data_IF_074300653470
#
_entry.id   IF_074300653470
#
_cell.length_a   1.000
_cell.length_b   1.000
_cell.length_c   1.000
_cell.angle_alpha   90.00
_cell.angle_beta   90.00
_cell.angle_gamma   90.00
#
_symmetry.space_group_name_H-M   'P 1'
#
loop_
_entity.id
_entity.type
_entity.pdbx_description
1 polymer ?
#
# COMPACT_ATOMS: atom_id res chain seq x y z
N UNK A 1 -4.50 -33.51 -10.81
CA UNK A 1 -3.51 -32.67 -10.19
C UNK A 1 -3.79 -31.14 -10.33
N UNK A 2 -4.35 -30.42 -9.44
CA UNK A 2 -3.69 -29.86 -8.19
C UNK A 2 -2.19 -29.40 -8.80
N UNK A 3 -1.91 -27.78 -9.09
CA UNK A 3 -2.39 -26.51 -7.74
C UNK A 3 -1.87 -25.11 -8.68
N UNK A 4 -2.25 -24.46 -8.73
CA UNK A 4 -1.12 -22.77 -8.44
C UNK A 4 -1.78 -21.85 -9.15
N UNK A 5 -2.89 -21.69 -7.88
CA UNK A 5 -3.75 -19.93 -7.67
C UNK A 5 -2.94 -19.47 -6.24
N UNK A 6 -2.89 -18.73 -6.27
CA UNK A 6 -2.41 -17.17 -5.29
C UNK A 6 -1.31 -16.24 -5.09
N UNK A 7 -2.56 -15.08 -5.58
CA UNK A 7 -1.94 -14.03 -5.38
C UNK A 7 -2.88 -12.92 -5.11
N UNK A 8 -3.58 -12.68 -4.12
CA UNK A 8 -4.45 -11.71 -3.56
C UNK A 8 -3.99 -11.28 -2.25
N UNK A 9 -3.21 -9.96 -2.17
CA UNK A 9 -3.18 -9.34 -1.09
C UNK A 9 -3.95 -8.28 -0.68
N UNK A 10 -5.08 -8.83 0.47
CA UNK A 10 -6.05 -8.34 1.05
C UNK A 10 -5.63 -6.59 1.77
N UNK A 11 -5.49 -5.64 1.36
CA UNK A 11 -5.33 -4.26 2.00
C UNK A 11 -6.71 -4.40 3.26
N UNK A 12 -6.76 -5.02 5.10
CA UNK A 12 -7.61 -4.67 5.29
C UNK A 12 -7.51 -3.36 6.23
N UNK A 13 -8.20 -2.29 5.80
CA UNK A 13 -8.51 -1.28 6.68
C UNK A 13 -9.94 -1.41 7.09
N UNK A 14 -9.78 -1.42 8.78
CA UNK A 14 -10.46 -1.19 9.96
C UNK A 14 -11.69 0.08 9.45
N UNK A 15 -12.55 -0.22 8.45
CA UNK A 15 -14.27 0.43 8.81
C UNK A 15 -14.64 0.68 10.23
N UNK A 16 -13.76 1.01 11.06
CA UNK A 16 -15.35 1.17 12.35
C UNK A 16 -16.40 2.09 11.95
N UNK A 17 -18.06 2.06 11.99
CA UNK A 17 -18.46 2.56 11.49
C UNK A 17 -19.77 1.73 10.04
N UNK A 18 -19.94 0.64 10.30
CA UNK A 18 -20.65 0.10 9.10
C UNK A 18 -20.90 -1.11 10.30
N UNK A 19 -21.79 -0.89 10.71
CA UNK A 19 -22.81 -2.05 11.71
C UNK A 19 -23.96 -1.76 11.68
N UNK A 20 -24.80 -2.71 10.83
CA UNK A 20 -26.27 -2.87 10.61
C UNK A 20 -26.72 -2.26 8.99
N UNK A 21 -26.07 -2.72 7.68
CA UNK A 21 -26.96 -3.42 6.70
C UNK A 21 -26.39 -4.60 6.12
N UNK A 22 -26.50 -5.67 6.44
CA UNK A 22 -26.48 -6.73 4.80
C UNK A 22 -27.89 -7.72 5.07
N UNK A 23 -28.69 -7.67 4.37
CA UNK A 23 -29.37 -8.54 3.92
C UNK A 23 -29.63 -9.93 3.81
N UNK A 24 -30.34 -10.59 4.73
CA UNK A 24 -30.63 -12.57 4.13
C UNK A 24 -29.84 -13.21 3.60
N UNK A 25 -29.78 -13.62 4.21
CA UNK A 25 -28.86 -15.13 4.20
C UNK A 25 -28.97 -16.10 5.20
N UNK A 26 -30.26 -17.31 5.36
CA UNK A 26 -30.09 -17.94 5.89
C UNK A 26 -28.91 -18.82 6.16
N UNK A 27 -28.69 -19.09 7.16
CA UNK A 27 -28.09 -20.75 7.22
C UNK A 27 -27.58 -20.95 8.88
N UNK A 28 -27.23 -22.02 9.03
CA UNK A 28 -28.53 -22.81 10.05
C UNK A 28 -28.10 -23.24 11.77
N UNK A 29 -29.26 -23.48 12.07
CA UNK A 29 -29.33 -23.90 13.28
C UNK A 29 -28.55 -24.75 14.54
N UNK A 30 -27.93 -24.04 15.43
CA UNK A 30 -27.24 -24.85 16.30
C UNK A 30 -27.21 -24.36 17.43
N UNK A 31 -27.85 -25.94 18.33
CA UNK A 31 -29.03 -25.36 19.92
C UNK A 31 -28.04 -25.14 20.88
N UNK A 32 -28.78 -24.33 21.53
CA UNK A 32 -28.80 -24.73 23.43
C UNK A 32 -27.03 -24.54 24.27
N UNK A 33 -27.60 -23.87 24.73
CA UNK A 33 -26.40 -23.11 25.72
C UNK A 33 -26.85 -21.99 26.70
N UNK A 34 -27.69 -22.40 27.87
CA UNK A 34 -27.90 -21.94 29.13
C UNK A 34 -27.98 -20.42 29.25
N UNK A 35 -29.01 -20.15 29.98
CA UNK A 35 -29.09 -18.81 30.89
C UNK A 35 -28.16 -18.60 31.73
N UNK A 36 -27.70 -17.38 32.14
CA UNK A 36 -27.07 -16.18 32.91
C UNK A 36 -27.92 -15.09 33.31
N UNK A 37 -28.50 -15.31 34.56
CA UNK A 37 -29.56 -14.37 35.18
C UNK A 37 -28.74 -12.81 34.89
N UNK A 38 -30.12 -12.20 34.89
CA UNK A 38 -30.51 -10.63 35.15
C UNK A 38 -29.99 -10.06 36.74
N UNK A 39 -28.38 -9.65 36.86
CA UNK A 39 -28.34 -8.99 38.46
C UNK A 39 -28.65 -7.79 38.19
N UNK A 40 -29.84 -7.19 38.43
CA UNK A 40 -30.34 -6.04 38.82
C UNK A 40 -29.10 -5.31 40.42
N UNK A 41 -28.45 -4.47 39.57
CA UNK A 41 -27.80 -3.83 40.71
C UNK A 41 -28.19 -2.33 40.86
N UNK A 42 -29.45 -1.88 41.84
CA UNK A 42 -29.20 -0.77 42.33
C UNK A 42 -28.17 -0.40 43.16
N UNK A 43 -28.25 0.86 42.97
CA UNK A 43 -26.99 1.39 43.82
C UNK A 43 -27.44 2.78 44.19
N UNK A 44 -28.10 3.33 45.09
CA UNK A 44 -28.09 4.60 45.35
C UNK A 44 -26.89 5.48 45.19
N UNK A 45 -27.86 6.66 45.54
CA UNK A 45 -26.76 8.14 45.67
C UNK A 45 -25.73 8.50 46.32
N UNK A 46 -25.60 10.13 45.80
CA UNK A 46 -24.55 11.27 46.35
C UNK A 46 -23.29 11.50 46.33
N UNK A 47 -22.68 12.62 45.73
CA UNK A 47 -23.01 13.64 45.76
C UNK A 47 -22.01 14.86 45.14
N UNK A 48 -22.72 16.13 44.05
CA UNK A 48 -22.47 17.14 43.66
C UNK A 48 -20.87 17.27 43.22
N UNK A 49 -21.66 17.98 41.66
CA UNK A 49 -20.81 18.89 41.39
C UNK A 49 -21.43 19.82 40.44
N UNK A 50 -21.60 21.34 41.19
CA UNK A 50 -22.15 22.35 41.13
C UNK A 50 -21.83 22.85 39.46
N UNK A 51 -22.57 22.78 38.29
CA UNK A 51 -22.09 23.59 37.14
C UNK A 51 -23.23 23.81 36.79
N UNK A 52 -23.82 24.99 36.54
CA UNK A 52 -25.02 25.85 36.28
C UNK A 52 -24.83 26.30 34.75
N UNK A 53 -25.66 25.33 33.82
CA UNK A 53 -26.48 25.43 32.28
C UNK A 53 -27.40 24.61 32.54
N UNK A 54 -28.51 25.25 32.17
CA UNK A 54 -29.45 24.64 31.57
C UNK A 54 -30.48 24.43 31.96
N UNK A 55 -31.68 25.09 32.86
CA UNK A 55 -33.00 24.89 32.82
C UNK A 55 -34.01 24.80 32.02
N UNK A 56 -33.80 23.44 31.34
CA UNK A 56 -34.61 23.02 30.79
C UNK A 56 -35.06 21.33 31.00
N UNK A 57 -34.82 21.20 32.17
CA UNK A 57 -35.16 19.70 32.79
C UNK A 57 -36.69 19.64 32.74
N UNK A 58 -37.42 19.26 32.15
CA UNK A 58 -38.61 18.58 31.77
C UNK A 58 -38.23 17.71 32.69
N UNK A 59 -39.32 16.88 33.75
CA UNK A 59 -38.93 15.40 34.61
C UNK A 59 -39.28 14.29 33.79
N UNK A 60 -38.29 14.28 32.88
CA UNK A 60 -38.50 12.76 31.83
C UNK A 60 -37.47 12.25 32.65
N UNK A 61 -37.94 11.06 32.94
CA UNK A 61 -36.85 9.67 33.17
C UNK A 61 -35.88 9.39 32.15
N UNK A 62 -34.86 9.98 32.88
CA UNK A 62 -34.16 8.94 31.39
C UNK A 62 -33.88 7.69 31.62
N UNK A 63 -33.58 6.37 30.69
CA UNK A 63 -32.81 5.52 30.70
C UNK A 63 -31.61 5.44 29.47
N UNK A 64 -31.30 4.25 30.12
CA UNK A 64 -29.60 3.85 29.13
C UNK A 64 -29.83 2.86 28.02
N UNK A 65 -29.66 3.49 27.18
CA UNK A 65 -29.74 2.08 26.04
C UNK A 65 -28.14 1.80 25.77
N UNK A 66 -28.32 0.28 25.79
CA UNK A 66 -26.74 -0.01 25.43
C UNK A 66 -26.30 -0.68 23.87
N UNK A 67 -25.44 -0.23 23.21
CA UNK A 67 -25.15 -0.91 21.73
C UNK A 67 -24.21 -1.93 22.04
N UNK A 68 -24.14 -2.81 21.43
CA UNK A 68 -23.29 -3.87 21.67
C UNK A 68 -22.47 -4.00 20.60
N UNK A 69 -21.12 -4.04 20.56
CA UNK A 69 -20.44 -4.87 19.16
C UNK A 69 -20.25 -6.09 18.94
N UNK A 70 -20.85 -6.20 17.66
CA UNK A 70 -21.14 -7.79 17.56
C UNK A 70 -20.25 -8.71 16.98
N UNK A 71 -18.38 -8.13 17.20
CA UNK A 71 -17.60 -8.99 16.81
C UNK A 71 -17.04 -9.00 17.91
N UNK A 72 -17.16 -9.05 19.21
CA UNK A 72 -16.58 -9.07 20.38
C UNK A 72 -17.75 -9.19 21.58
N UNK A 73 -18.94 -9.26 21.38
CA UNK A 73 -20.22 -9.51 22.61
C UNK A 73 -20.19 -8.04 23.27
N UNK A 74 -19.17 -6.98 23.86
CA UNK A 74 -18.59 -6.03 24.35
C UNK A 74 -19.67 -5.15 24.04
N UNK A 75 -20.51 -4.47 25.25
CA UNK A 75 -20.90 -3.09 25.37
C UNK A 75 -20.23 -1.99 24.79
N UNK A 76 -20.62 -1.35 23.44
CA UNK A 76 -19.75 -0.60 23.01
C UNK A 76 -19.54 1.16 23.74
N UNK A 77 -21.09 1.24 23.52
CA UNK A 77 -21.56 2.51 24.27
C UNK A 77 -22.82 2.56 24.95
N UNK A 78 -23.06 3.41 25.66
CA UNK A 78 -24.52 3.57 26.15
C UNK A 78 -25.08 5.04 25.95
N UNK A 79 -25.88 5.17 25.56
CA UNK A 79 -26.61 6.43 25.11
C UNK A 79 -28.03 7.03 26.18
N UNK A 80 -27.82 8.00 26.87
CA UNK A 80 -29.12 8.32 27.81
C UNK A 80 -30.01 8.89 26.73
N UNK A 81 -31.55 8.15 26.72
CA UNK A 81 -32.88 8.70 26.04
C UNK A 81 -33.88 8.58 27.36
N UNK A 82 -34.77 9.24 26.64
CA UNK A 82 -36.22 9.17 27.47
C UNK A 82 -36.88 7.91 27.74
N UNK A 83 -36.76 7.54 28.97
CA UNK A 83 -37.30 6.46 29.39
C UNK A 83 -38.68 5.37 28.15
N UNK A 84 -39.51 7.10 27.93
CA UNK A 84 -40.81 6.66 27.23
C UNK A 84 -40.12 6.27 25.85
N UNK A 85 -38.81 6.09 25.76
CA UNK A 85 -38.66 5.69 23.98
C UNK A 85 -38.13 4.33 23.88
N UNK A 86 -38.08 3.57 23.10
CA UNK A 86 -38.00 1.87 22.90
C UNK A 86 -37.05 1.84 21.99
N UNK A 87 -35.81 1.26 22.18
CA UNK A 87 -34.67 0.42 21.45
C UNK A 87 -35.59 -0.53 20.08
N UNK A 88 -35.59 -0.68 19.03
CA UNK A 88 -35.46 -1.56 18.45
C UNK A 88 -34.87 -2.75 18.08
N UNK A 89 -35.54 -3.57 17.93
CA UNK A 89 -34.74 -4.90 17.23
C UNK A 89 -34.72 -5.43 15.99
N UNK A 90 -33.85 -4.88 15.29
CA UNK A 90 -33.99 -4.79 13.87
C UNK A 90 -35.02 -4.10 12.84
N UNK A 91 -35.29 -3.63 11.75
CA UNK A 91 -35.70 -3.09 11.12
C UNK A 91 -35.79 -1.66 10.46
N UNK A 92 -36.14 -0.57 10.11
CA UNK A 92 -35.79 0.26 9.27
C UNK A 92 -35.22 1.28 10.69
N UNK A 93 -35.95 1.26 12.26
CA UNK A 93 -35.72 2.67 12.84
C UNK A 93 -34.64 1.70 14.30
N UNK A 94 -33.97 2.20 14.62
CA UNK A 94 -32.91 2.37 15.89
C UNK A 94 -33.75 2.43 16.79
N UNK A 95 -34.60 3.21 17.36
CA UNK A 95 -35.24 3.67 18.21
C UNK A 95 -36.82 4.35 17.80
N UNK A 96 -37.76 4.06 19.01
CA UNK A 96 -38.75 4.82 18.60
C UNK A 96 -39.27 5.90 19.80
N UNK A 97 -40.37 6.35 19.53
CA UNK A 97 -40.47 7.52 20.82
C UNK A 97 -42.30 7.64 21.01
N UNK A 98 -43.13 8.30 21.68
CA UNK A 98 -44.19 9.00 21.74
C UNK A 98 -44.32 9.62 20.51
N UNK A 99 -45.53 10.15 20.28
CA UNK A 99 -45.86 11.07 19.25
C UNK A 99 -44.78 10.99 17.66
N UNK A 100 -45.23 9.46 17.26
CA UNK A 100 -44.48 9.05 15.98
C UNK A 100 -42.94 9.37 15.96
N UNK A 101 -42.41 9.55 16.81
CA UNK A 101 -40.87 9.88 17.13
C UNK A 101 -40.18 8.42 16.39
N UNK A 102 -38.96 8.20 15.69
CA UNK A 102 -38.65 7.60 14.53
C UNK A 102 -37.09 8.03 14.89
N UNK A 103 -36.18 7.09 15.15
CA UNK A 103 -34.60 7.20 14.69
C UNK A 103 -34.34 6.00 13.94
N UNK A 104 -33.99 6.85 12.89
CA UNK A 104 -33.35 5.71 12.10
C UNK A 104 -32.09 5.73 12.19
N UNK A 105 -31.36 4.10 11.89
CA UNK A 105 -30.16 3.94 12.03
C UNK A 105 -29.13 4.41 11.26
N UNK A 106 -27.70 4.85 12.18
CA UNK A 106 -26.81 5.54 11.12
C UNK A 106 -26.69 4.95 9.75
N UNK A 107 -26.45 5.53 8.68
CA UNK A 107 -25.56 5.31 7.52
C UNK A 107 -24.73 6.16 6.71
N UNK A 108 -24.00 5.68 5.72
CA UNK A 108 -23.04 6.42 5.20
C UNK A 108 -22.25 4.99 4.29
N UNK A 109 -20.78 6.15 4.14
CA UNK A 109 -20.33 5.97 3.07
C UNK A 109 -18.67 6.02 3.18
N UNK A 110 -17.85 5.34 2.58
CA UNK A 110 -16.32 5.75 2.90
C UNK A 110 -15.64 5.79 1.58
N UNK A 111 -15.04 6.52 0.81
CA UNK A 111 -13.97 6.90 -0.38
C UNK A 111 -12.73 6.61 -0.10
N UNK A 112 -11.94 5.70 -0.96
CA UNK A 112 -10.81 6.18 -1.16
C UNK A 112 -10.08 7.35 -2.49
N UNK A 113 -8.60 7.82 -2.13
CA UNK A 113 -8.31 8.23 -3.05
C UNK A 113 -7.12 8.82 -2.61
N UNK A 114 -6.14 8.41 -3.73
CA UNK A 114 -4.94 9.01 -4.18
C UNK A 114 -4.58 9.92 -5.27
N UNK A 115 -3.26 10.59 -4.84
CA UNK A 115 -2.85 11.41 -6.15
C UNK A 115 -2.09 10.67 -6.98
N UNK A 116 -1.71 9.26 -6.98
CA UNK A 116 -1.16 8.13 -7.70
C UNK A 116 -2.67 7.74 -8.48
N UNK A 117 -2.69 7.65 -9.82
CA UNK A 117 -3.53 7.09 -10.60
C UNK A 117 -3.69 5.81 -10.89
N UNK A 118 -2.18 4.79 -10.41
CA UNK A 118 -2.44 4.01 -10.60
C UNK A 118 -2.64 3.38 -8.99
N UNK A 119 -2.51 4.04 -8.15
CA UNK A 119 -2.85 3.65 -6.64
C UNK A 119 -4.61 3.59 -7.07
N UNK A 120 -4.84 4.56 -7.28
CA UNK A 120 -6.54 4.62 -7.83
C UNK A 120 -6.97 3.34 -8.15
N UNK A 121 -6.20 3.17 -9.39
CA UNK A 121 -6.89 1.99 -10.09
C UNK A 121 -6.49 0.78 -9.38
N UNK A 122 -5.90 0.14 -8.53
CA UNK A 122 -5.73 -0.66 -7.72
C UNK A 122 -6.76 -1.00 -6.87
N UNK A 123 -6.92 0.10 -6.21
CA UNK A 123 -8.02 0.78 -4.94
C UNK A 123 -9.18 0.19 -5.51
N UNK A 124 -9.37 0.34 -6.95
CA UNK A 124 -11.03 0.32 -7.67
C UNK A 124 -11.19 -1.35 -7.76
N UNK A 125 -9.62 -1.70 -8.75
CA UNK A 125 -9.38 -3.80 -8.61
C UNK A 125 -9.95 -4.28 -7.65
N UNK A 126 -9.39 -4.04 -6.30
CA UNK A 126 -9.55 -4.30 -5.03
C UNK A 126 -10.84 -4.20 -4.65
N UNK A 127 -12.01 -3.52 -5.75
CA UNK A 127 -13.30 -3.46 -5.41
C UNK A 127 -13.90 -2.67 -4.08
N UNK A 128 -12.53 -1.36 -3.65
CA UNK A 128 -12.56 0.08 -3.07
C UNK A 128 -13.20 0.81 -3.90
N UNK A 129 -14.65 1.74 -3.47
CA UNK A 129 -14.92 2.94 -4.17
C UNK A 129 -13.77 3.73 -4.02
N UNK A 130 -13.84 4.62 -5.13
CA UNK A 130 -12.82 5.41 -5.21
C UNK A 130 -13.17 6.36 -5.96
N UNK A 131 -13.30 7.41 -4.86
CA UNK A 131 -13.57 9.00 -5.24
C UNK A 131 -12.60 10.32 -4.89
N UNK A 132 -12.08 11.11 -5.20
CA UNK A 132 -11.46 12.42 -4.52
C UNK A 132 -12.96 13.16 -3.46
N UNK A 133 -12.43 13.80 -2.65
CA UNK A 133 -12.47 14.09 -1.12
C UNK A 133 -13.63 15.49 -1.60
N UNK A 134 -15.10 15.72 -1.76
CA UNK A 134 -16.44 16.20 -1.84
C UNK A 134 -16.35 16.80 -0.24
N UNK A 135 -16.40 18.53 -0.63
CA UNK A 135 -16.55 19.00 0.75
C UNK A 135 -18.31 18.65 1.29
N UNK A 136 -18.27 18.92 1.91
CA UNK A 136 -19.76 18.79 2.75
C UNK A 136 -21.18 19.78 2.29
N UNK A 137 -20.98 20.60 1.55
CA UNK A 137 -21.19 21.57 0.36
C UNK A 137 -22.04 20.37 -0.44
N UNK A 138 -20.96 19.69 -1.28
CA UNK A 138 -21.24 19.06 -2.36
C UNK A 138 -21.74 18.07 -2.02
N UNK A 139 -21.63 17.53 -0.54
CA UNK A 139 -22.06 16.13 -0.31
C UNK A 139 -23.99 16.48 -0.41
N UNK A 140 -24.13 17.51 0.58
CA UNK A 140 -25.05 18.31 0.43
C UNK A 140 -26.11 18.52 -0.45
N UNK A 141 -25.87 19.18 -1.35
CA UNK A 141 -26.48 19.37 -2.51
C UNK A 141 -26.62 18.42 -3.59
N UNK A 142 -25.73 17.63 -3.81
CA UNK A 142 -25.45 16.17 -4.87
C UNK A 142 -26.33 14.59 -4.19
N UNK A 143 -26.27 14.75 -2.90
CA UNK A 143 -26.92 13.42 -2.09
C UNK A 143 -28.16 13.73 -1.74
N UNK A 144 -28.36 14.69 -1.00
CA UNK A 144 -29.43 14.99 0.12
C UNK A 144 -30.49 15.84 -0.67
N UNK A 145 -30.21 17.14 -1.27
CA UNK A 145 -31.09 17.57 -2.15
C UNK A 145 -31.59 17.08 -3.64
N UNK A 146 -31.03 16.39 -4.22
CA UNK A 146 -31.02 15.89 -5.30
C UNK A 146 -32.16 14.94 -4.89
N UNK A 147 -32.13 14.11 -3.97
CA UNK A 147 -33.10 12.85 -3.29
C UNK A 147 -34.55 13.94 -2.76
N UNK A 148 -34.37 14.52 -1.82
CA UNK A 148 -35.41 15.66 -1.57
C UNK A 148 -36.10 16.11 -2.45
N UNK A 149 -35.59 16.60 -3.48
CA UNK A 149 -36.26 17.56 -5.08
C UNK A 149 -37.33 16.04 -5.09
N UNK A 150 -36.44 14.61 -5.47
CA UNK A 150 -37.73 13.94 -5.97
C UNK A 150 -38.81 13.56 -5.50
N UNK A 151 -38.51 13.68 -4.14
CA UNK A 151 -39.84 13.20 -2.91
C UNK A 151 -40.45 14.32 -2.33
N UNK A 152 -40.29 16.04 -3.27
CA UNK A 152 -40.62 17.13 -2.79
C UNK A 152 -41.09 17.52 -1.11
N UNK A 153 -39.56 16.90 -0.63
CA UNK A 153 -38.83 17.13 0.54
C UNK A 153 -38.18 18.68 0.46
N UNK A 154 -38.47 19.59 1.24
CA UNK A 154 -38.05 20.95 1.51
C UNK A 154 -37.08 20.97 2.75
N UNK A 155 -35.70 21.54 2.38
CA UNK A 155 -35.33 22.17 3.47
C UNK A 155 -35.32 23.50 3.99
N UNK A 156 -35.62 23.47 5.72
CA UNK A 156 -36.02 24.36 6.29
C UNK A 156 -34.96 25.03 6.62
N UNK A 157 -33.87 24.40 7.11
CA UNK A 157 -32.94 24.83 8.38
C UNK A 157 -31.63 23.97 8.08
N UNK A 158 -30.32 24.60 7.99
CA UNK A 158 -29.04 23.97 7.67
C UNK A 158 -28.12 25.23 8.35
N UNK A 159 -27.06 23.91 9.37
CA UNK A 159 -26.72 24.93 10.29
C UNK A 159 -25.51 24.25 11.01
N UNK A 160 -24.39 24.48 11.33
CA UNK A 160 -22.71 23.68 11.74
C UNK A 160 -23.25 23.50 13.31
N UNK A 161 -22.78 21.93 13.37
CA UNK A 161 -22.74 21.00 14.38
C UNK A 161 -21.60 21.13 15.20
N UNK A 162 -20.70 22.33 15.19
CA UNK A 162 -18.97 22.12 16.11
C UNK A 162 -19.01 21.21 16.94
N UNK A 163 -19.99 21.27 18.24
CA UNK A 163 -19.82 20.44 19.41
C UNK A 163 -19.70 18.63 18.73
N UNK A 164 -20.26 18.01 17.80
CA UNK A 164 -20.47 16.73 17.73
C UNK A 164 -19.05 16.44 16.34
N UNK A 165 -18.36 17.78 15.77
CA UNK A 165 -16.89 17.51 15.13
C UNK A 165 -16.45 17.55 16.13
N UNK A 166 -16.18 17.98 17.32
CA UNK A 166 -14.84 18.04 18.56
C UNK A 166 -15.59 16.50 19.33
N UNK A 167 -16.31 16.27 19.31
CA UNK A 167 -16.80 14.81 20.08
C UNK A 167 -16.32 13.28 19.05
N UNK A 168 -16.28 13.81 17.39
CA UNK A 168 -15.85 12.77 16.48
C UNK A 168 -14.39 12.71 16.75
N UNK A 169 -13.50 13.84 17.07
CA UNK A 169 -12.08 14.34 17.13
C UNK A 169 -11.59 13.31 18.34
N UNK A 170 -12.26 13.77 19.45
CA UNK A 170 -11.83 13.43 20.74
C UNK A 170 -12.16 12.08 20.79
N UNK A 171 -13.12 10.87 20.41
CA UNK A 171 -13.08 9.88 19.92
C UNK A 171 -12.02 9.19 19.22
N UNK A 172 -12.03 9.93 18.08
CA UNK A 172 -10.93 9.26 16.90
C UNK A 172 -9.53 9.43 17.22
N UNK A 173 -9.27 10.57 18.29
CA UNK A 173 -7.97 10.93 19.36
C UNK A 173 -7.82 9.39 19.98
N UNK A 174 -8.92 8.45 20.63
CA UNK A 174 -8.76 7.77 21.64
C UNK A 174 -8.56 5.92 20.49
N UNK A 175 -8.69 6.31 19.30
CA UNK A 175 -8.44 5.08 18.63
C UNK A 175 -6.84 4.84 18.39
N UNK A 176 -6.66 3.38 18.28
CA UNK A 176 -5.16 3.37 17.97
C UNK A 176 -5.05 3.55 16.54
N UNK A 177 -3.74 4.31 16.08
CA UNK A 177 -3.50 4.61 14.77
C UNK A 177 -2.53 4.15 14.35
N UNK A 178 -2.09 3.31 13.30
CA UNK A 178 -0.79 2.13 12.51
C UNK A 178 0.09 3.60 11.98
N UNK A 179 -0.79 4.05 11.35
CA UNK A 179 0.15 5.14 10.79
C UNK A 179 -0.45 6.77 11.43
N UNK A 180 0.52 7.66 11.50
CA UNK A 180 0.30 9.17 11.83
C UNK A 180 -0.88 9.89 10.56
N UNK A 181 -2.05 9.89 10.46
CA UNK A 181 -3.12 10.57 9.50
C UNK A 181 -3.65 12.16 10.79
N UNK A 182 -3.91 12.79 9.12
CA UNK A 182 -4.53 14.23 9.79
C UNK A 182 -5.95 13.99 9.16
N UNK A 183 -7.10 13.94 10.29
CA UNK A 183 -8.19 13.47 10.09
C UNK A 183 -8.80 15.14 10.56
N UNK A 184 -10.18 15.37 9.57
CA UNK A 184 -10.74 16.60 9.91
C UNK A 184 -12.04 15.88 10.30
N UNK A 185 -13.56 17.01 10.94
CA UNK A 185 -14.12 16.19 11.18
C UNK A 185 -15.24 17.48 10.72
N UNK A 186 -16.45 17.62 10.07
CA UNK A 186 -17.39 18.65 9.86
C UNK A 186 -19.12 17.90 10.24
N UNK A 187 -20.08 18.77 11.18
CA UNK A 187 -21.20 18.41 10.83
C UNK A 187 -21.96 18.99 11.25
N UNK A 188 -22.93 19.33 10.31
CA UNK A 188 -24.08 19.81 9.82
C UNK A 188 -25.69 19.35 10.06
N UNK A 189 -26.60 20.18 10.64
CA UNK A 189 -27.79 19.31 10.98
C UNK A 189 -28.87 19.95 9.89
N UNK A 190 -29.60 19.10 9.38
CA UNK A 190 -30.17 19.51 8.16
C UNK A 190 -31.68 19.00 8.65
N UNK A 191 -32.43 20.39 8.86
CA UNK A 191 -34.20 19.97 8.79
C UNK A 191 -35.09 19.81 7.65
N UNK A 192 -36.00 19.16 7.89
CA UNK A 192 -36.56 18.66 6.48
C UNK A 192 -37.75 18.85 7.11
N UNK A 193 -38.53 18.96 6.14
CA UNK A 193 -40.11 18.87 6.27
C UNK A 193 -40.84 18.52 4.98
N UNK A 194 -41.77 17.22 5.33
CA UNK A 194 -42.33 17.11 3.98
C UNK A 194 -43.38 16.99 3.69
N UNK A 195 -44.47 17.14 2.20
CA UNK A 195 -45.60 17.43 2.43
C UNK A 195 -46.95 17.23 2.88
N UNK A 196 -46.79 16.20 3.86
CA UNK A 196 -47.50 15.43 4.63
C UNK A 196 -47.31 15.95 6.57
N UNK A 197 -46.63 17.26 6.43
CA UNK A 197 -46.18 18.05 7.42
C UNK A 197 -45.33 17.26 8.88
N UNK A 198 -44.47 16.03 7.97
CA UNK A 198 -43.49 15.36 8.65
C UNK A 198 -42.57 15.94 8.66
N UNK A 199 -41.48 16.16 10.28
CA UNK A 199 -40.54 16.85 10.30
C UNK A 199 -39.26 16.17 10.45
N UNK A 200 -37.85 16.27 9.99
CA UNK A 200 -36.80 15.50 9.71
C UNK A 200 -35.73 15.98 10.17
N UNK A 201 -34.75 15.24 11.42
CA UNK A 201 -33.59 16.19 11.46
C UNK A 201 -32.53 15.06 11.01
N UNK A 202 -31.59 15.53 10.14
CA UNK A 202 -30.32 15.16 9.51
C UNK A 202 -29.06 15.19 10.40
N UNK A 203 -28.40 14.44 11.20
CA UNK A 203 -27.15 15.09 11.27
C UNK A 203 -25.86 14.59 10.46
N UNK A 204 -25.36 15.18 9.63
CA UNK A 204 -24.47 14.45 8.85
C UNK A 204 -22.93 14.87 9.15
N UNK A 205 -22.44 13.76 9.18
CA UNK A 205 -20.87 13.92 9.75
C UNK A 205 -20.31 14.02 8.31
N UNK A 206 -19.29 14.78 8.25
CA UNK A 206 -18.62 14.64 7.41
C UNK A 206 -16.74 14.46 7.39
N UNK A 207 -16.04 13.38 7.20
CA UNK A 207 -14.77 13.40 7.71
C UNK A 207 -13.65 13.04 6.42
N UNK A 208 -12.84 13.74 6.20
CA UNK A 208 -11.86 13.51 5.55
C UNK A 208 -10.11 12.98 6.03
N UNK A 209 -9.49 12.14 5.97
CA UNK A 209 -8.68 11.55 6.36
C UNK A 209 -6.88 11.82 5.71
N UNK A 210 -6.18 12.38 6.03
CA UNK A 210 -4.94 12.53 4.70
C UNK A 210 -3.83 11.58 5.26
N UNK A 211 -3.24 10.66 4.57
CA UNK A 211 -1.43 10.26 4.96
C UNK A 211 -0.68 10.20 3.89
N UNK A 212 0.66 9.94 3.63
CA UNK A 212 1.56 10.25 3.00
C UNK A 212 0.90 9.74 1.67
N UNK A 213 0.43 8.39 1.09
CA UNK A 213 -0.10 7.87 0.15
C UNK A 213 -1.12 8.07 -0.66
N UNK A 214 -2.13 9.27 -0.13
CA UNK A 214 -3.37 9.56 -0.18
C UNK A 214 -4.21 9.53 0.82
N UNK A 215 -5.49 9.25 0.45
CA UNK A 215 -6.39 9.22 2.19
C UNK A 215 -7.38 8.41 1.95
N UNK A 216 -8.89 8.63 3.07
CA UNK A 216 -10.02 8.16 2.64
C UNK A 216 -10.95 9.33 3.11
N UNK A 217 -11.94 9.31 2.62
CA UNK A 217 -13.12 10.66 2.93
C UNK A 217 -14.34 9.88 3.14
N UNK A 218 -15.52 10.20 4.00
CA UNK A 218 -16.34 9.78 3.74
C UNK A 218 -17.55 10.77 4.62
N UNK A 219 -18.84 10.24 4.65
CA UNK A 219 -19.44 10.34 5.48
C UNK A 219 -20.73 9.73 6.27
N UNK A 220 -20.98 10.27 7.35
CA UNK A 220 -22.27 9.11 8.18
C UNK A 220 -23.05 10.09 8.75
N UNK A 221 -24.83 9.46 8.65
CA UNK A 221 -25.50 10.52 8.81
C UNK A 221 -26.36 9.78 10.06
N UNK A 222 -27.20 9.89 10.56
CA UNK A 222 -28.16 9.67 10.84
C UNK A 222 -30.01 10.85 11.42
N UNK A 223 -31.12 9.89 11.54
CA UNK A 223 -32.13 11.13 10.95
C UNK A 223 -33.18 10.72 12.04
N UNK A 224 -33.46 11.51 12.32
CA UNK A 224 -34.89 12.12 13.64
C UNK A 224 -36.11 12.29 12.49
N UNK A 225 -36.82 11.43 12.66
CA UNK A 225 -37.96 11.73 12.18
C UNK A 225 -39.08 12.06 13.76
N UNK A 226 -39.99 13.09 13.09
CA UNK A 226 -41.31 13.64 14.29
C UNK A 226 -42.37 14.28 13.59
N UNK A 227 -43.73 13.91 14.25
CA UNK A 227 -44.78 14.74 13.66
C UNK A 227 -44.19 16.37 14.08
N UNK A 228 -44.79 17.45 13.36
CA UNK A 228 -44.59 19.01 13.74
C UNK A 228 -44.51 19.20 15.00
N UNK A 229 -45.49 18.95 16.02
CA UNK A 229 -45.59 19.10 17.24
C UNK A 229 -44.82 18.59 17.92
N UNK A 230 -43.86 17.48 17.95
CA UNK A 230 -43.49 16.56 18.65
C UNK A 230 -41.22 17.18 18.23
N UNK A 231 -41.31 17.99 16.97
CA UNK A 231 -39.97 17.60 16.27
C UNK A 231 -39.26 18.66 17.25
N UNK A 232 -39.50 19.62 17.69
CA UNK A 232 -38.59 20.26 18.43
C UNK A 232 -38.25 19.70 20.08
N UNK A 233 -38.94 19.06 20.64
CA UNK A 233 -38.33 18.08 21.79
C UNK A 233 -37.74 17.61 21.50
N UNK A 234 -38.45 16.60 20.27
CA UNK A 234 -37.43 15.28 20.19
C UNK A 234 -36.00 15.54 19.64
N UNK A 235 -36.08 16.80 18.97
CA UNK A 235 -34.24 17.28 18.83
C UNK A 235 -33.75 17.15 19.60
N UNK A 236 -34.43 17.96 20.21
CA UNK A 236 -33.60 18.37 21.59
C UNK A 236 -33.24 17.08 22.76
N UNK A 237 -33.92 15.87 23.05
CA UNK A 237 -33.57 14.88 23.48
C UNK A 237 -32.56 13.94 22.71
N UNK A 238 -33.03 13.97 21.60
CA UNK A 238 -31.99 13.32 20.42
C UNK A 238 -30.64 14.12 20.40
N UNK A 239 -30.46 15.32 20.22
CA UNK A 239 -29.14 16.33 20.29
C UNK A 239 -28.61 15.48 21.76
N UNK A 240 -28.59 16.53 23.04
CA UNK A 240 -28.94 15.52 24.06
C UNK A 240 -27.89 14.26 24.39
N UNK A 241 -29.00 13.29 23.92
CA UNK A 241 -28.42 12.03 24.27
C UNK A 241 -27.11 11.68 23.38
N UNK A 242 -27.18 12.00 21.93
CA UNK A 242 -25.80 11.60 21.66
C UNK A 242 -24.53 11.77 22.17
N UNK A 243 -24.75 13.27 22.61
CA UNK A 243 -23.54 14.62 23.27
C UNK A 243 -23.47 14.02 24.56
N UNK A 244 -24.09 12.94 25.13
CA UNK A 244 -24.10 12.72 26.62
C UNK A 244 -24.16 11.41 26.27
N UNK A 245 -23.63 10.40 25.00
CA UNK A 245 -23.12 9.11 25.33
C UNK A 245 -22.12 8.45 25.28
N UNK A 246 -21.84 7.51 26.25
CA UNK A 246 -20.64 7.07 27.02
C UNK A 246 -19.99 5.90 26.63
N UNK A 247 -19.31 5.96 26.11
CA UNK A 247 -17.81 5.12 25.05
C UNK A 247 -17.85 4.16 26.66
N UNK A 248 -17.83 2.71 26.30
CA UNK A 248 -17.09 1.95 27.38
C UNK A 248 -15.66 1.53 27.33
N UNK A 249 -14.84 1.76 28.08
CA UNK A 249 -13.70 2.47 27.79
C UNK A 249 -12.61 1.04 27.99
N UNK A 250 -13.49 -0.34 28.54
CA UNK A 250 -12.71 -1.91 28.66
C UNK A 250 -12.95 -2.11 27.30
N UNK A 251 -14.17 -1.60 26.19
CA UNK A 251 -14.41 -2.36 25.07
C UNK A 251 -13.41 -1.29 24.14
N UNK A 252 -13.26 0.07 24.29
CA UNK A 252 -11.77 0.84 23.46
C UNK A 252 -10.51 0.44 23.55
N UNK A 253 -10.25 0.08 24.46
CA UNK A 253 -8.94 -0.44 25.15
C UNK A 253 -8.85 -2.28 24.38
N UNK A 254 -10.09 -3.43 24.42
CA UNK A 254 -9.90 -4.40 23.43
C UNK A 254 -10.08 -4.28 22.53
N UNK A 255 -10.07 -2.94 21.18
CA UNK A 255 -10.28 -2.70 20.41
C UNK A 255 -8.75 -2.11 19.88
N UNK A 256 -8.30 -1.15 20.49
CA UNK A 256 -7.27 -0.69 20.54
C UNK A 256 -6.25 -1.75 20.62
N UNK A 257 -6.10 -3.05 21.33
CA UNK A 257 -4.96 -3.73 21.42
C UNK A 257 -5.13 -4.68 20.33
N UNK A 258 -6.21 -4.98 19.95
CA UNK A 258 -7.00 -6.10 19.19
C UNK A 258 -5.97 -5.07 17.45
N UNK A 259 -6.52 -4.38 17.09
CA UNK A 259 -6.12 -3.32 16.07
C UNK A 259 -4.49 -3.16 16.28
N UNK A 260 -3.32 -2.54 17.32
CA UNK A 260 -2.34 -2.70 17.21
C UNK A 260 -1.69 -4.40 16.95
N UNK A 261 -2.31 -5.35 17.30
CA UNK A 261 -2.34 -6.82 17.02
C UNK A 261 -2.18 -7.33 15.40
N UNK A 262 -3.02 -6.76 15.00
CA UNK A 262 -3.40 -6.38 13.53
C UNK A 262 -2.31 -6.07 12.86
N UNK A 263 -1.82 -4.32 13.38
CA UNK A 263 -0.95 -4.03 12.66
C UNK A 263 0.56 -4.72 13.24
N UNK A 264 0.69 -5.56 14.24
CA UNK A 264 2.03 -6.07 14.24
C UNK A 264 2.45 -7.15 13.37
N UNK A 265 1.09 -8.04 12.87
CA UNK A 265 1.19 -8.89 12.59
C UNK A 265 1.56 -8.82 10.89
N UNK A 266 0.39 -7.58 10.60
CA UNK A 266 1.08 -7.09 8.95
C UNK A 266 2.51 -6.45 8.96
N UNK A 267 2.78 -5.62 9.92
CA UNK A 267 4.36 -5.78 9.98
C UNK A 267 5.23 -6.25 9.76
N UNK A 268 4.83 -7.29 10.30
CA UNK A 268 6.13 -8.79 10.38
C UNK A 268 5.77 -9.30 8.94
N UNK A 269 4.83 -9.88 8.45
CA UNK A 269 4.74 -10.01 7.34
C UNK A 269 5.09 -9.41 6.29
N UNK A 270 4.83 -7.83 6.09
CA UNK A 270 5.39 -7.34 5.08
C UNK A 270 6.87 -7.28 5.15
N UNK A 271 7.68 -7.41 6.68
CA UNK A 271 8.82 -7.56 6.82
C UNK A 271 10.03 -8.71 6.20
N UNK A 272 8.50 -9.65 6.46
CA UNK A 272 9.66 -11.05 5.60
C UNK A 272 8.84 -11.33 3.95
N UNK A 273 7.99 -10.25 3.69
CA UNK A 273 8.32 -10.18 1.99
C UNK A 273 9.24 -9.49 1.80
N UNK A 274 9.49 -8.48 2.41
CA UNK A 274 10.82 -7.36 1.93
C UNK A 274 11.95 -8.27 2.19
N UNK A 275 11.89 -9.19 2.90
CA UNK A 275 13.44 -9.87 2.98
C UNK A 275 13.40 -10.86 1.97
N UNK A 276 12.52 -11.53 2.07
CA UNK A 276 12.54 -12.24 0.92
C UNK A 276 12.47 -11.63 -0.71
N UNK A 277 12.17 -10.53 -1.01
CA UNK A 277 12.22 -10.00 -1.78
C UNK A 277 13.85 -9.47 -2.18
N UNK A 278 14.47 -8.96 -1.46
CA UNK A 278 15.76 -8.76 -1.09
C UNK A 278 16.99 -9.97 -1.26
N UNK A 279 16.32 -11.35 -0.82
CA UNK A 279 17.30 -12.21 -1.40
C UNK A 279 16.69 -12.88 -2.48
N UNK A 280 15.77 -12.73 -3.27
CA UNK A 280 15.61 -12.74 -4.28
C UNK A 280 16.34 -11.93 -5.46
N UNK A 281 16.35 -10.70 -5.33
CA UNK A 281 17.25 -9.92 -6.11
C UNK A 281 18.72 -9.66 -5.83
N UNK A 282 19.06 -10.24 -4.46
CA UNK A 282 20.74 -10.77 -4.41
C UNK A 282 21.04 -11.76 -5.52
N UNK A 283 20.20 -12.84 -5.00
CA UNK A 283 20.27 -14.27 -5.75
C UNK A 283 20.56 -14.08 -7.21
N UNK A 284 19.61 -13.70 -7.63
CA UNK A 284 19.64 -12.53 -9.13
C UNK A 284 21.19 -12.20 -9.93
N UNK A 285 21.72 -10.80 -8.83
CA UNK A 285 22.37 -10.47 -9.62
C UNK A 285 23.34 -11.04 -8.88
N UNK A 286 22.95 -12.25 -8.32
CA UNK A 286 24.89 -12.77 -8.02
C UNK A 286 24.89 -13.92 -9.60
N UNK A 287 23.40 -14.05 -9.86
CA UNK A 287 23.41 -15.04 -11.13
C UNK A 287 23.85 -14.18 -12.33
N UNK A 288 23.25 -12.87 -12.60
CA UNK A 288 23.98 -12.07 -13.73
C UNK A 288 25.72 -12.04 -13.54
N UNK A 289 25.78 -11.62 -12.42
CA UNK A 289 27.45 -11.90 -12.45
C UNK A 289 28.55 -12.83 -12.45
N UNK A 290 27.79 -13.87 -12.39
CA UNK A 290 28.51 -15.38 -12.42
C UNK A 290 28.43 -15.87 -14.31
N UNK A 291 26.96 -15.31 -14.83
CA UNK A 291 27.10 -15.73 -16.16
C UNK A 291 27.68 -14.49 -16.77
N UNK A 292 28.36 -12.96 -16.33
CA UNK A 292 29.22 -12.05 -16.78
C UNK A 292 30.36 -12.73 -16.91
N UNK A 293 31.05 -12.91 -15.30
CA UNK A 293 32.02 -13.52 -15.44
C UNK A 293 32.48 -14.68 -16.84
N UNK A 294 31.60 -15.91 -16.50
CA UNK A 294 31.54 -16.87 -17.62
C UNK A 294 31.59 -16.47 -19.37
N UNK A 295 30.92 -15.44 -19.44
CA UNK A 295 30.90 -14.66 -21.11
C UNK A 295 32.39 -14.35 -21.08
N UNK A 296 32.61 -13.68 -20.28
CA UNK A 296 34.28 -12.65 -20.15
C UNK A 296 35.17 -13.88 -19.92
N UNK A 297 35.46 -14.65 -19.34
CA UNK A 297 36.01 -16.04 -19.77
C UNK A 297 36.11 -16.92 -20.99
N UNK A 298 34.64 -17.32 -21.83
CA UNK A 298 34.29 -17.91 -22.79
C UNK A 298 35.26 -16.89 -23.98
N UNK A 299 34.62 -15.55 -24.06
CA UNK A 299 35.47 -14.24 -24.80
C UNK A 299 36.79 -14.30 -24.44
N UNK A 300 37.46 -14.33 -24.06
CA UNK A 300 38.67 -14.59 -23.34
C UNK A 300 39.67 -15.70 -24.30
N UNK A 301 38.57 -16.87 -23.59
CA UNK A 301 39.34 -18.12 -24.57
C UNK A 301 39.39 -18.34 -25.85
N UNK A 302 38.25 -17.47 -26.57
CA UNK A 302 38.03 -17.11 -27.90
C UNK A 302 38.79 -16.66 -28.62
N UNK A 303 39.16 -15.47 -27.88
CA UNK A 303 40.28 -14.15 -28.42
C UNK A 303 41.79 -15.54 -28.14
N UNK A 304 41.97 -15.85 -27.36
CA UNK A 304 43.19 -16.69 -27.26
C UNK A 304 43.33 -18.11 -27.90
N UNK A 305 42.87 -18.32 -28.72
CA UNK A 305 42.52 -19.45 -29.86
C UNK A 305 42.10 -18.98 -31.15
N UNK A 306 41.59 -17.61 -31.33
CA UNK A 306 41.99 -17.03 -32.71
C UNK A 306 43.12 -16.60 -32.40
N UNK A 307 43.69 -15.77 -31.88
CA UNK A 307 45.41 -15.48 -31.31
C UNK A 307 46.24 -16.84 -31.95
N UNK A 308 45.73 -17.91 -31.49
CA UNK A 308 46.78 -18.89 -31.49
C UNK A 308 46.45 -19.86 -33.33
N UNK A 309 45.70 -19.79 -33.69
CA UNK A 309 45.27 -20.30 -35.05
C UNK A 309 46.00 -18.95 -36.32
N UNK A 310 45.99 -17.48 -35.44
CA UNK A 310 46.53 -16.96 -37.10
C UNK A 310 47.79 -17.64 -36.71
N UNK A 311 48.50 -17.68 -35.23
CA UNK A 311 50.44 -18.22 -35.21
C UNK A 311 50.43 -19.56 -35.97
N UNK A 312 49.47 -20.73 -36.24
CA UNK A 312 49.65 -21.71 -36.99
C UNK A 312 49.47 -21.64 -38.13
N UNK A 313 48.46 -20.29 -38.41
CA UNK A 313 48.19 -20.42 -40.44
C UNK A 313 49.55 -19.55 -40.72
N UNK A 314 49.85 -18.36 -40.00
CA UNK A 314 51.23 -18.13 -40.45
C UNK A 314 52.57 -19.27 -40.43
N UNK A 315 52.67 -19.79 -39.43
CA UNK A 315 53.70 -21.22 -39.66
C UNK A 315 53.19 -21.89 -40.77
N UNK A 316 52.08 -22.53 -41.09
CA UNK A 316 51.90 -23.08 -41.96
C UNK A 316 51.85 -22.22 -43.76
N UNK A 317 51.66 -20.99 -43.83
CA UNK A 317 51.78 -20.47 -44.74
C UNK A 317 53.53 -20.11 -45.33
N UNK A 318 53.97 -20.17 -44.09
CA UNK A 318 56.01 -19.67 -44.05
C UNK A 318 56.22 -20.90 -44.32
N UNK A 319 55.65 -22.31 -43.82
CA UNK A 319 55.85 -23.69 -44.42
C UNK A 319 55.42 -24.09 -46.06
N UNK A 320 54.40 -23.59 -46.55
CA UNK A 320 54.27 -23.65 -47.71
C UNK A 320 55.23 -23.16 -48.73
N UNK A 321 55.40 -21.76 -48.25
CA UNK A 321 56.17 -20.54 -49.17
C UNK A 321 57.86 -20.90 -48.94
N UNK A 322 58.17 -22.30 -48.09
CA UNK A 322 59.40 -22.66 -47.57
C UNK A 322 60.25 -21.11 -47.33
N UNK A 323 59.54 -20.51 -46.18
CA UNK A 323 60.33 -19.77 -45.63
C UNK A 323 60.16 -20.32 -44.25
N UNK A 324 61.49 -19.52 -43.67
CA UNK A 324 61.82 -19.41 -42.07
C UNK A 324 61.72 -18.23 -41.01
N UNK A 325 61.76 -17.86 -39.91
CA UNK A 325 62.60 -16.88 -39.28
C UNK A 325 63.64 -16.75 -39.05
N UNK A 326 64.38 -16.21 -38.87
CA UNK A 326 65.49 -15.89 -38.35
C UNK A 326 65.97 -14.23 -38.18
N UNK A 327 66.18 -14.44 -36.74
CA UNK A 327 66.83 -13.55 -35.59
C UNK A 327 68.09 -12.75 -36.04
N UNK A 328 67.80 -11.81 -35.48
CA UNK A 328 69.59 -10.70 -35.30
C UNK A 328 69.97 -11.61 -34.15
N UNK A 329 71.29 -11.75 -34.13
CA UNK A 329 71.45 -12.04 -32.40
C UNK A 329 71.89 -10.69 -31.61
N UNK A 330 71.82 -9.09 -32.32
CA UNK A 330 72.08 -8.55 -31.70
C UNK A 330 71.00 -7.22 -31.03
N UNK A 331 70.10 -7.59 -32.11
CA UNK A 331 68.40 -6.44 -31.48
C UNK A 331 67.51 -7.74 -31.27
N UNK A 332 67.29 -9.27 -31.23
CA UNK A 332 66.08 -10.09 -31.31
C UNK A 332 65.26 -9.46 -32.29
N UNK A 333 65.35 -8.78 -32.86
CA UNK A 333 63.99 -8.96 -34.36
C UNK A 333 64.01 -9.69 -35.14
N UNK A 334 63.02 -10.76 -35.69
CA UNK A 334 63.15 -11.62 -36.29
C UNK A 334 62.47 -11.41 -37.92
N UNK A 335 62.99 -11.79 -38.97
CA UNK A 335 62.95 -11.20 -40.77
C UNK A 335 62.58 -12.82 -41.09
N UNK A 336 61.75 -12.63 -42.45
CA UNK A 336 61.34 -13.86 -43.07
C UNK A 336 62.32 -14.26 -43.88
N UNK A 337 63.07 -15.61 -44.23
CA UNK A 337 63.79 -15.50 -45.08
C UNK A 337 63.39 -16.99 -45.92
N UNK A 338 63.88 -17.43 -47.04
CA UNK A 338 63.99 -18.65 -47.75
C UNK A 338 64.16 -19.36 -46.95
N UNK A 339 63.87 -20.99 -46.82
CA UNK A 339 64.30 -21.71 -45.44
C UNK A 339 65.22 -22.98 -46.59
N UNK A 340 65.93 -23.44 -45.47
CA UNK A 340 67.28 -24.32 -46.72
C UNK A 340 68.17 -24.04 -46.78
N UNK A 341 68.88 -23.21 -45.87
CA UNK A 341 70.37 -22.84 -45.67
C UNK A 341 70.61 -23.39 -44.20
N UNK A 342 72.46 -23.24 -44.30
CA UNK A 342 73.12 -23.52 -42.79
C UNK A 342 73.49 -22.27 -42.17
N UNK A 343 73.73 -21.16 -43.22
CA UNK A 343 73.94 -19.89 -42.57
C UNK A 343 73.30 -18.76 -43.75
N UNK A 344 72.53 -17.76 -42.73
CA UNK A 344 72.01 -16.71 -43.29
C UNK A 344 72.74 -15.43 -43.39
N UNK A 345 73.27 -14.55 -43.67
CA UNK A 345 73.90 -13.14 -43.73
C UNK A 345 72.70 -12.22 -44.28
N UNK A 346 72.38 -11.08 -43.24
CA UNK A 346 71.47 -10.07 -43.66
C UNK A 346 72.32 -8.38 -43.47
N UNK A 347 72.18 -7.79 -44.39
CA UNK A 347 72.80 -6.41 -44.49
C UNK A 347 71.72 -5.68 -43.86
N UNK A 348 72.27 -3.89 -43.63
CA UNK A 348 71.08 -2.73 -43.10
C UNK A 348 69.84 -2.42 -44.33
N UNK A 349 70.46 -2.83 -45.29
CA UNK A 349 69.21 -2.68 -46.13
C UNK A 349 68.16 -3.48 -46.10
N UNK A 350 68.40 -4.67 -45.96
CA UNK A 350 67.15 -5.98 -45.73
C UNK A 350 67.59 -6.92 -46.81
N UNK A 351 69.09 -7.15 -48.03
CA UNK A 351 69.29 -7.89 -48.88
C UNK A 351 69.51 -9.05 -47.34
N UNK A 352 69.61 -10.52 -48.46
CA UNK A 352 70.14 -11.49 -47.45
C UNK A 352 70.97 -12.70 -48.38
N UNK A 353 71.87 -13.28 -47.75
CA UNK A 353 73.18 -14.41 -48.63
C UNK A 353 72.43 -15.44 -47.54
N UNK A 354 72.34 -16.73 -48.68
CA UNK A 354 72.26 -18.27 -48.22
C UNK A 354 73.44 -18.85 -48.51
N UNK A 355 73.96 -19.70 -47.62
CA UNK A 355 74.89 -20.36 -47.38
C UNK A 355 75.04 -21.97 -46.58
N UNK A 356 75.35 -22.60 -47.52
CA UNK A 356 75.22 -24.24 -46.58
C UNK A 356 76.85 -24.28 -46.24
N UNK A 357 78.02 -23.48 -46.56
CA UNK A 357 79.04 -23.53 -46.94
C UNK A 357 79.69 -22.96 -45.16
N UNK A 358 79.88 -23.49 -43.87
CA UNK A 358 79.74 -23.16 -42.57
C UNK A 358 81.37 -22.70 -42.48
N UNK A 359 82.20 -22.29 -43.54
CA UNK A 359 83.34 -21.62 -43.75
C UNK A 359 83.08 -20.44 -44.36
N UNK A 360 81.99 -20.01 -44.91
CA UNK A 360 81.55 -18.91 -45.93
C UNK A 360 81.27 -17.56 -45.14
N UNK A 361 82.02 -16.54 -45.10
CA UNK A 361 81.90 -15.30 -44.67
C UNK A 361 81.50 -13.95 -45.61
N UNK A 362 80.47 -13.99 -45.72
CA UNK A 362 80.78 -12.58 -47.17
C UNK A 362 81.10 -11.66 -46.77
N UNK A 363 81.91 -11.09 -45.30
CA UNK A 363 82.70 -9.99 -45.47
C UNK A 363 84.23 -9.76 -45.85
N UNK A 364 84.61 -11.40 -45.91
CA UNK A 364 85.74 -11.82 -46.62
C UNK A 364 85.39 -11.83 -48.15
N UNK A 365 84.41 -12.07 -48.69
CA UNK A 365 84.11 -12.43 -50.23
C UNK A 365 84.62 -11.30 -51.01
N UNK A 366 85.90 -10.69 -52.06
CA UNK A 366 86.32 -9.92 -52.81
C UNK A 366 84.60 -8.94 -53.59
N UNK A 367 84.12 -9.78 -53.66
CA UNK A 367 82.45 -9.55 -54.68
C UNK A 367 81.49 -8.88 -53.94
N UNK A 368 81.42 -9.05 -52.71
CA UNK A 368 80.59 -8.40 -51.89
C UNK A 368 80.86 -8.26 -50.50
N UNK A 369 82.36 -7.77 -50.35
CA UNK A 369 82.56 -7.21 -49.06
C UNK A 369 82.03 -6.00 -49.26
N UNK A 370 81.40 -5.47 -50.12
CA UNK A 370 81.14 -3.50 -50.03
C UNK A 370 80.40 -3.64 -49.07
N UNK A 371 79.42 -4.14 -47.94
CA UNK A 371 78.82 -3.86 -47.24
C UNK A 371 78.81 -4.75 -46.16
N UNK A 372 77.99 -4.62 -44.79
CA UNK A 372 78.94 -5.13 -43.43
C UNK A 372 77.29 -6.31 -44.06
N UNK A 373 77.70 -7.62 -43.66
CA UNK A 373 76.99 -8.75 -43.38
C UNK A 373 76.67 -9.44 -42.07
N UNK A 374 76.05 -9.48 -41.46
CA UNK A 374 75.89 -10.13 -39.65
C UNK A 374 74.84 -10.91 -39.89
N UNK A 375 75.79 -12.23 -39.79
CA UNK A 375 75.32 -13.57 -39.55
C UNK A 375 74.53 -13.40 -38.43
N UNK A 376 72.63 -14.01 -38.84
CA UNK A 376 71.60 -14.45 -38.14
C UNK A 376 70.80 -16.06 -38.24
N UNK A 377 70.66 -16.55 -36.80
CA UNK A 377 69.95 -17.80 -36.47
C UNK A 377 69.16 -18.18 -37.12
N UNK A 378 68.88 -19.14 -37.25
CA UNK A 378 67.60 -20.02 -37.69
C UNK A 378 66.69 -19.66 -36.36
N UNK A 379 65.57 -19.08 -36.06
CA UNK A 379 64.60 -19.47 -34.69
C UNK A 379 64.23 -20.97 -35.08
N UNK A 380 64.51 -21.96 -33.28
CA UNK A 380 63.84 -23.39 -33.49
C UNK A 380 62.19 -23.54 -32.93
#
# INVERSE_FOLDING_TARGET
MKSLASLFTLVLFSTLFTSCFNGNREQPNFGEGENLNDNYYEGNETVNSQNEHNEMAMNTTIKYFNTIDSRNGIVMSRIPFPASWQKQNGGQYLYTGPNDIKIHGERGGSFMFSNDPQMNQMYQQSGMQVQFPKSIEQVINEGFMEYANKINRKLVRKYPMPQFAVWDKQFDDQLYKSMPSQKTFNVMGLEWRDPDGTSFLTILHHFVSYDQYGGYWGITYSVLEASESAFEQAKTQYINGLLNQQINPQWLQAVNQKDMQIAQQSNAGHQQRMANIKSFGDQNTARFNERMTAMDQNMNSWRANQAAGDRNQEQFIDYVNGNTNVSDPNTGQTYKVEAGSKQYWMNDQGEYIKSDNSLYDPNLDQNINNQTWTEYGEEQ
#
